data_IF_654765272874
#
_entry.id   IF_654765272874
#
_cell.length_a   1.000
_cell.length_b   1.000
_cell.length_c   1.000
_cell.angle_alpha   90.00
_cell.angle_beta   90.00
_cell.angle_gamma   90.00
#
_symmetry.space_group_name_H-M   'P 1'
#
loop_
_entity.id
_entity.type
_entity.pdbx_description
1 polymer ?
#
# COMPACT_ATOMS: atom_id res chain seq x y z
N UNK A 1 63.84 9.88 -29.49
CA UNK A 1 62.03 10.26 -28.58
C UNK A 1 62.80 9.00 -28.03
N UNK A 2 63.54 8.99 -26.51
CA UNK A 2 62.97 9.36 -25.14
C UNK A 2 61.40 8.32 -24.68
N UNK A 3 61.88 7.53 -24.09
CA UNK A 3 60.85 6.57 -22.95
C UNK A 3 60.15 6.12 -22.78
N UNK A 4 59.67 5.07 -22.40
CA UNK A 4 60.45 3.86 -21.61
C UNK A 4 59.14 3.29 -20.47
N UNK A 5 59.36 2.30 -20.18
CA UNK A 5 59.68 1.48 -18.84
C UNK A 5 58.02 1.47 -18.18
N UNK A 6 57.09 0.33 -18.59
CA UNK A 6 56.32 -0.57 -17.36
C UNK A 6 56.58 0.31 -15.85
N UNK A 7 55.29 0.31 -15.66
CA UNK A 7 55.13 -0.10 -13.59
C UNK A 7 53.71 -0.81 -13.52
N UNK A 8 53.86 -1.59 -13.00
CA UNK A 8 53.08 -2.32 -11.91
C UNK A 8 52.44 -1.63 -10.90
N UNK A 9 51.35 -1.95 -11.01
CA UNK A 9 50.17 -1.87 -9.87
C UNK A 9 49.46 -2.88 -9.74
N UNK A 10 49.27 -3.94 -9.25
CA UNK A 10 48.76 -5.02 -8.72
C UNK A 10 48.02 -4.37 -6.98
N UNK A 11 46.35 -4.52 -6.65
CA UNK A 11 46.62 -4.50 -5.37
C UNK A 11 44.86 -5.67 -4.81
N UNK A 12 45.38 -6.14 -3.79
CA UNK A 12 44.97 -7.72 -3.67
C UNK A 12 43.79 -7.41 -2.37
N UNK A 13 42.53 -7.94 -2.87
CA UNK A 13 41.32 -7.93 -1.88
C UNK A 13 40.28 -8.96 -2.56
N UNK A 14 39.92 -10.04 -1.99
CA UNK A 14 39.85 -11.13 -1.32
C UNK A 14 38.84 -11.40 0.24
N UNK A 15 39.09 -12.78 -0.18
CA UNK A 15 37.68 -13.52 1.22
C UNK A 15 36.24 -13.41 0.66
N UNK A 16 35.48 -14.45 0.29
CA UNK A 16 35.09 -15.82 1.17
C UNK A 16 34.76 -16.31 -0.43
N UNK A 17 34.94 -17.74 -0.51
CA UNK A 17 35.09 -19.14 0.09
C UNK A 17 33.55 -19.31 0.98
N UNK A 18 33.28 -20.22 0.46
CA UNK A 18 32.01 -21.41 1.33
C UNK A 18 31.13 -20.84 2.39
N UNK A 19 30.10 -21.70 2.47
CA UNK A 19 29.79 -22.99 2.62
C UNK A 19 28.37 -22.85 2.97
N UNK A 20 27.86 -24.32 2.08
CA UNK A 20 26.76 -25.08 2.92
C UNK A 20 26.70 -25.69 3.99
N UNK A 21 25.95 -25.21 5.36
CA UNK A 21 26.28 -26.29 6.73
C UNK A 21 25.14 -26.28 6.90
N UNK A 22 25.01 -27.27 7.26
CA UNK A 22 22.99 -27.79 8.27
C UNK A 22 22.33 -27.91 9.85
N UNK A 23 21.42 -27.95 9.73
CA UNK A 23 20.43 -28.13 11.11
C UNK A 23 20.99 -28.52 12.53
N UNK A 24 20.64 -28.02 13.43
CA UNK A 24 19.60 -29.23 13.88
C UNK A 24 17.88 -28.67 14.14
N UNK A 25 17.27 -29.72 13.82
CA UNK A 25 16.43 -30.68 14.91
C UNK A 25 16.40 -30.40 16.77
N UNK A 26 15.47 -30.51 17.32
CA UNK A 26 14.14 -31.07 16.94
C UNK A 26 12.89 -30.40 17.74
N UNK A 27 11.93 -30.90 17.68
CA UNK A 27 10.35 -30.66 17.96
C UNK A 27 9.86 -29.59 17.02
N UNK A 28 8.24 -29.65 17.27
CA UNK A 28 7.11 -30.40 16.94
C UNK A 28 6.06 -30.60 15.51
N UNK A 29 5.75 -31.70 15.92
CA UNK A 29 3.87 -32.15 15.48
C UNK A 29 3.52 -30.75 14.72
N UNK A 30 3.01 -31.68 13.24
CA UNK A 30 1.83 -31.81 12.77
C UNK A 30 0.90 -30.20 11.87
N UNK A 31 0.73 -30.04 10.82
CA UNK A 31 0.32 -28.90 10.64
C UNK A 31 -0.12 -28.79 8.82
N UNK A 32 -0.79 -29.54 8.07
CA UNK A 32 -0.52 -28.89 6.38
C UNK A 32 -1.38 -27.51 6.38
N UNK A 33 -0.30 -26.89 5.65
CA UNK A 33 -0.71 -26.02 4.71
C UNK A 33 -0.13 -25.32 3.36
N UNK A 34 0.66 -26.29 2.86
CA UNK A 34 1.63 -25.89 1.63
C UNK A 34 0.59 -25.13 0.31
N UNK A 35 0.44 -23.73 0.57
CA UNK A 35 0.62 -22.55 -0.66
C UNK A 35 0.37 -21.36 0.12
N UNK A 36 1.35 -21.13 1.04
CA UNK A 36 1.05 -19.85 1.81
C UNK A 36 2.28 -18.79 2.04
N UNK A 37 3.22 -19.04 1.17
CA UNK A 37 4.21 -18.36 1.51
C UNK A 37 4.98 -17.62 0.12
N UNK A 38 3.98 -16.53 -1.02
CA UNK A 38 4.37 -15.54 -1.11
C UNK A 38 3.67 -14.51 -1.44
N UNK A 39 2.45 -14.48 -0.09
CA UNK A 39 1.83 -13.60 0.64
C UNK A 39 2.65 -11.84 0.84
N UNK A 40 3.18 -11.42 0.13
CA UNK A 40 3.58 -10.05 0.22
C UNK A 40 3.16 -8.89 0.47
N UNK A 41 2.80 -8.76 1.64
CA UNK A 41 1.87 -7.45 2.60
C UNK A 41 0.89 -7.68 2.53
N UNK A 42 0.09 -7.78 3.17
CA UNK A 42 -1.28 -8.10 4.20
C UNK A 42 -1.93 -6.55 3.60
N UNK A 43 -2.32 -6.52 2.22
CA UNK A 43 -3.18 -5.37 1.87
C UNK A 43 -4.69 -5.29 2.43
N UNK A 44 -4.49 -4.20 3.13
CA UNK A 44 -5.43 -3.44 4.00
C UNK A 44 -6.71 -2.83 2.47
N UNK A 45 -7.71 -3.68 2.45
CA UNK A 45 -8.71 -2.56 1.52
C UNK A 45 -9.78 -1.55 2.37
N UNK A 46 -9.07 -0.31 2.71
CA UNK A 46 -9.43 0.89 3.24
C UNK A 46 -10.02 2.02 1.78
N UNK A 47 -11.24 2.31 1.87
CA UNK A 47 -11.60 3.78 1.06
C UNK A 47 -11.15 4.77 2.03
N UNK A 48 -9.66 5.18 1.69
CA UNK A 48 -8.79 6.85 2.67
C UNK A 48 -9.41 7.84 1.64
N UNK A 49 -9.79 8.99 2.16
CA UNK A 49 -9.79 10.02 1.33
C UNK A 49 -8.17 10.46 1.48
N UNK A 50 -7.50 10.81 0.60
CA UNK A 50 -6.02 11.07 0.35
C UNK A 50 -5.88 12.56 -0.73
N UNK A 51 -5.17 13.20 -0.28
CA UNK A 51 -4.61 14.07 -1.60
C UNK A 51 -3.14 14.01 -2.03
N UNK A 52 -2.99 14.37 -3.22
CA UNK A 52 -2.40 14.05 -4.44
C UNK A 52 -1.54 15.68 -4.17
N UNK A 53 -0.47 15.93 -3.38
CA UNK A 53 -0.37 17.26 -3.45
C UNK A 53 1.05 17.47 -5.03
N UNK A 54 1.26 17.93 -5.06
CA UNK A 54 2.55 18.37 -6.51
C UNK A 54 2.75 19.78 -6.89
N UNK A 55 3.39 20.33 -7.57
CA UNK A 55 4.20 21.90 -7.92
C UNK A 55 4.65 22.49 -6.51
N UNK A 56 5.47 21.59 -5.50
CA UNK A 56 5.99 22.37 -4.22
C UNK A 56 4.82 22.12 -3.65
N UNK A 57 3.42 21.77 -3.73
CA UNK A 57 2.30 21.45 -2.58
C UNK A 57 1.45 22.85 -2.97
N UNK A 58 1.70 23.58 -4.44
CA UNK A 58 0.68 25.05 -4.16
C UNK A 58 -0.78 24.08 -5.23
N UNK A 59 -0.19 22.57 -5.48
CA UNK A 59 -1.68 22.21 -6.70
C UNK A 59 -1.85 21.04 -5.74
N UNK A 60 -3.16 20.52 -5.38
CA UNK A 60 -3.52 19.52 -4.56
C UNK A 60 -5.05 19.08 -5.56
N UNK A 61 -4.44 17.62 -5.58
CA UNK A 61 -5.85 16.73 -6.35
C UNK A 61 -7.05 15.98 -4.91
N UNK A 62 -7.64 15.46 -4.74
CA UNK A 62 -8.60 14.58 -4.12
C UNK A 62 -8.23 13.21 -4.70
N UNK A 63 -7.79 12.32 -3.70
CA UNK A 63 -8.07 11.23 -4.56
C UNK A 63 -8.64 9.81 -3.67
N UNK A 64 -9.17 9.05 -3.61
CA UNK A 64 -9.49 7.82 -3.04
C UNK A 64 -8.31 6.57 -2.82
N UNK A 65 -7.83 6.57 -1.82
CA UNK A 65 -7.04 5.38 -2.11
C UNK A 65 -7.76 3.89 -1.68
N UNK A 66 -7.00 3.06 -2.84
CA UNK A 66 -8.01 2.13 -2.91
C UNK A 66 -7.54 0.48 -2.31
N UNK A 67 -6.03 0.74 -2.30
CA UNK A 67 -5.12 -0.08 -1.47
C UNK A 67 -3.69 0.17 -1.28
N UNK A 68 -3.26 0.11 0.05
CA UNK A 68 -1.95 0.38 0.64
C UNK A 68 -0.69 -0.71 1.05
N UNK A 69 0.13 -0.48 0.62
CA UNK A 69 0.97 -1.57 0.80
C UNK A 69 2.50 -0.87 1.52
N UNK A 70 3.53 -1.17 1.77
CA UNK A 70 4.95 -0.94 2.20
C UNK A 70 5.58 -0.39 1.04
N UNK A 71 5.22 -0.31 0.04
CA UNK A 71 6.24 -0.20 -1.64
C UNK A 71 5.66 0.37 -1.91
N UNK A 72 4.23 0.92 -1.85
CA UNK A 72 3.56 2.01 -3.14
C UNK A 72 1.71 1.35 -2.63
N UNK A 73 1.17 2.41 -3.43
CA UNK A 73 -0.74 2.60 -3.31
C UNK A 73 -1.63 2.35 -4.87
N UNK A 74 -2.38 1.90 -5.03
CA UNK A 74 -3.40 2.49 -5.58
C UNK A 74 -4.93 3.43 -5.37
N UNK A 75 -4.46 4.35 -6.03
CA UNK A 75 -5.31 5.73 -5.89
C UNK A 75 -6.32 5.47 -7.30
N UNK A 76 -7.72 6.30 -6.97
CA UNK A 76 -8.40 6.09 -7.87
C UNK A 76 -8.70 7.86 -7.60
N UNK A 77 -8.92 8.54 -8.94
CA UNK A 77 -8.17 10.27 -9.05
C UNK A 77 -10.09 10.59 -9.89
N UNK A 78 -10.60 11.61 -8.85
CA UNK A 78 -11.86 11.76 -9.76
C UNK A 78 -11.78 12.53 -10.93
N UNK A 79 -12.55 12.23 -11.93
CA UNK A 79 -12.42 13.54 -13.16
C UNK A 79 -11.28 12.71 -14.30
N UNK A 80 -10.73 13.75 -15.02
CA UNK A 80 -10.07 13.40 -15.61
C UNK A 80 -8.25 12.87 -15.28
N UNK A 81 -7.54 12.45 -15.70
CA UNK A 81 -5.70 11.81 -14.91
C UNK A 81 -5.04 13.10 -14.92
N UNK A 82 -5.44 13.96 -14.33
CA UNK A 82 -4.42 15.50 -13.99
C UNK A 82 -3.55 14.94 -13.06
N UNK A 83 -3.15 14.06 -12.94
CA UNK A 83 -1.98 14.00 -11.40
C UNK A 83 -0.73 13.83 -12.72
N UNK A 84 0.43 14.56 -11.71
CA UNK A 84 2.21 14.39 -12.37
C UNK A 84 2.19 12.66 -12.00
N UNK A 85 3.69 12.60 -12.87
CA UNK A 85 4.82 11.73 -13.02
C UNK A 85 4.89 11.13 -11.17
N UNK A 86 5.09 12.56 -10.67
CA UNK A 86 6.03 12.49 -9.13
C UNK A 86 4.96 13.70 -8.25
N UNK A 87 4.38 12.97 -7.01
CA UNK A 87 3.71 14.45 -6.38
C UNK A 87 3.93 13.23 -4.94
N UNK A 88 4.00 14.01 -4.15
CA UNK A 88 3.49 13.61 -2.45
C UNK A 88 1.77 13.24 -1.80
N UNK A 89 2.08 11.96 -1.80
CA UNK A 89 0.51 11.48 -1.14
C UNK A 89 0.51 11.39 0.13
N UNK A 90 -0.35 12.15 0.69
CA UNK A 90 -0.81 12.55 1.78
C UNK A 90 -2.31 11.85 2.03
N UNK A 91 -2.46 11.33 3.27
CA UNK A 91 -3.21 10.33 3.87
C UNK A 91 -3.85 11.01 5.40
N UNK A 92 -4.54 11.92 5.18
CA UNK A 92 -4.84 12.65 6.48
C UNK A 92 -5.08 11.52 8.24
N UNK A 93 -5.84 10.59 7.33
CA UNK A 93 -6.46 9.67 8.43
C UNK A 93 -5.26 8.84 8.91
N UNK A 94 -4.69 8.46 8.28
CA UNK A 94 -3.05 7.66 8.58
C UNK A 94 -2.13 8.26 9.54
N UNK A 95 -2.58 9.82 8.69
CA UNK A 95 -0.99 10.95 9.44
C UNK A 95 0.04 10.28 8.73
N UNK A 96 0.20 9.73 7.25
CA UNK A 96 1.11 9.54 6.07
C UNK A 96 1.48 10.34 5.19
N UNK A 97 2.52 11.11 4.97
CA UNK A 97 2.73 11.68 3.62
C UNK A 97 4.03 10.61 2.92
N UNK A 98 4.02 10.44 1.67
CA UNK A 98 5.18 9.94 0.70
C UNK A 98 5.08 10.36 -0.50
N UNK A 99 7.09 10.43 -1.28
CA UNK A 99 6.85 10.88 -1.98
C UNK A 99 6.48 9.70 -2.69
N UNK A 100 5.56 9.75 -3.98
CA UNK A 100 5.29 9.17 -5.01
C UNK A 100 5.89 8.87 -6.13
N UNK A 101 5.56 8.09 -6.89
CA UNK A 101 5.60 7.97 -8.54
C UNK A 101 4.34 6.80 -9.18
N UNK A 102 4.20 7.26 -10.41
CA UNK A 102 3.22 6.87 -11.53
C UNK A 102 3.77 5.88 -12.00
N UNK A 103 3.99 4.78 -11.63
CA UNK A 103 4.48 2.80 -12.25
C UNK A 103 3.29 2.90 -13.01
N UNK A 104 1.94 3.02 -13.41
CA UNK A 104 0.95 2.20 -14.16
C UNK A 104 -0.48 3.47 -13.96
N UNK A 105 -0.98 4.03 -15.43
CA UNK A 105 -1.94 4.68 -14.94
C UNK A 105 -3.14 3.55 -16.55
N UNK A 106 -4.55 3.54 -15.65
CA UNK A 106 -5.17 2.41 -15.91
C UNK A 106 -7.09 3.49 -15.89
N UNK A 107 -7.18 4.11 -16.66
CA UNK A 107 -9.08 4.51 -16.99
C UNK A 107 -8.78 6.17 -15.20
N UNK A 108 -9.43 5.72 -14.65
CA UNK A 108 -9.39 6.48 -13.46
C UNK A 108 -8.72 6.33 -12.33
N UNK A 109 -7.73 4.94 -12.86
CA UNK A 109 -7.23 4.71 -11.47
C UNK A 109 -5.69 4.37 -11.99
N UNK A 110 -4.67 5.03 -11.07
CA UNK A 110 -3.15 4.89 -10.90
C UNK A 110 -2.67 4.14 -10.03
N UNK A 111 -1.79 3.60 -10.82
CA UNK A 111 -0.66 2.51 -9.29
C UNK A 111 0.90 3.43 -9.36
N UNK A 112 1.14 3.46 -7.76
CA UNK A 112 2.20 4.33 -7.81
C UNK A 112 3.25 3.52 -6.76
N UNK A 113 4.31 3.75 -6.99
CA UNK A 113 5.58 3.50 -5.90
C UNK A 113 5.74 4.54 -5.11
N UNK A 114 5.80 3.95 -3.63
CA UNK A 114 6.85 4.95 -2.63
C UNK A 114 8.18 5.37 -3.01
N UNK A 115 8.92 6.46 -3.85
CA UNK A 115 10.28 6.80 -3.43
C UNK A 115 11.21 6.80 -2.30
N UNK A 116 10.55 7.13 -1.46
CA UNK A 116 11.23 7.75 0.04
C UNK A 116 9.98 7.00 0.79
N UNK A 117 10.63 6.24 2.27
CA UNK A 117 10.00 6.00 3.35
C UNK A 117 8.87 6.86 3.69
N UNK A 118 7.73 6.32 3.92
CA UNK A 118 6.68 7.34 3.56
C UNK A 118 6.92 8.08 5.76
N UNK A 119 6.37 9.19 5.38
CA UNK A 119 6.67 9.91 6.74
C UNK A 119 5.20 9.79 7.16
N UNK A 120 5.32 9.56 8.98
CA UNK A 120 4.35 9.81 9.41
C UNK A 120 4.61 11.04 9.97
N UNK A 121 3.58 11.67 9.90
CA UNK A 121 2.86 13.16 10.39
C UNK A 121 1.88 13.15 11.59
N UNK A 122 1.24 13.71 12.17
CA UNK A 122 0.40 14.00 13.02
C UNK A 122 -1.04 13.30 12.30
N UNK A 123 -2.49 12.59 12.52
CA UNK A 123 -3.36 12.27 12.06
C UNK A 123 -4.02 13.88 11.57
N UNK A 124 -4.48 14.34 11.08
CA UNK A 124 -5.32 15.67 11.15
C UNK A 124 -6.70 15.23 10.78
N UNK A 125 -6.99 14.36 10.50
CA UNK A 125 -8.44 14.19 10.88
C UNK A 125 -8.86 12.50 11.10
N UNK A 126 -9.35 12.16 12.56
CA UNK A 126 -10.18 10.85 13.20
C UNK A 126 -11.28 10.67 12.47
N UNK A 127 -11.40 9.48 11.67
CA UNK A 127 -12.62 9.22 11.18
C UNK A 127 -13.10 8.24 12.22
N UNK A 128 -14.06 8.43 13.03
CA UNK A 128 -14.76 7.77 14.31
C UNK A 128 -16.18 7.14 13.78
N UNK A 129 -16.03 5.89 13.20
CA UNK A 129 -16.96 5.21 12.67
C UNK A 129 -17.87 4.91 14.02
N UNK A 130 -19.40 5.31 14.38
CA UNK A 130 -20.05 5.13 14.96
C UNK A 130 -20.75 4.15 14.20
N UNK A 131 -21.01 2.69 15.49
CA UNK A 131 -21.62 1.63 14.52
C UNK A 131 -23.29 2.36 14.77
N UNK A 132 -23.93 2.42 14.05
CA UNK A 132 -25.13 3.15 13.64
C UNK A 132 -25.93 1.65 14.44
N UNK A 133 -26.19 1.73 15.19
CA UNK A 133 -27.38 0.71 16.06
C UNK A 133 -28.84 1.66 15.88
N UNK A 134 -29.38 0.54 14.89
CA UNK A 134 -30.83 0.47 14.77
C UNK A 134 -31.95 0.43 15.70
N UNK A 135 -32.05 1.85 16.32
CA UNK A 135 -32.94 1.63 17.90
C UNK A 135 -34.42 0.90 17.85
N UNK A 136 -34.96 0.70 17.00
CA UNK A 136 -35.62 -0.50 16.56
C UNK A 136 -35.79 -1.42 15.16
N UNK A 137 -35.84 -2.76 15.46
CA UNK A 137 -36.20 -3.34 14.65
C UNK A 137 -37.00 -3.42 13.40
N UNK A 138 -37.21 -3.28 11.91
CA UNK A 138 -38.16 -3.09 10.91
C UNK A 138 -38.98 -4.23 11.57
N UNK A 139 -40.43 -4.24 12.50
CA UNK A 139 -41.28 -5.01 12.54
C UNK A 139 -42.45 -5.24 11.63
N UNK A 140 -41.77 -6.21 10.65
CA UNK A 140 -42.47 -6.68 9.51
C UNK A 140 -43.47 -7.67 10.01
N UNK A 141 -44.77 -6.70 10.21
CA UNK A 141 -45.96 -7.74 11.23
C UNK A 141 -46.91 -7.86 9.80
N UNK A 142 -46.64 -8.82 8.84
CA UNK A 142 -47.26 -9.61 7.69
C UNK A 142 -48.84 -9.59 8.28
N UNK A 143 -49.67 -8.58 8.31
CA UNK A 143 -51.25 -8.65 8.26
C UNK A 143 -51.70 -9.78 7.69
N UNK A 144 -52.22 -11.07 7.77
CA UNK A 144 -53.27 -12.04 7.25
C UNK A 144 -53.88 -11.31 6.98
N UNK A 145 -54.81 -11.79 5.38
CA UNK A 145 -55.65 -10.86 5.09
C UNK A 145 -57.02 -12.45 5.83
N UNK A 146 -58.41 -11.96 6.64
CA UNK A 146 -58.96 -12.87 6.33
C UNK A 146 -60.24 -12.31 5.48
N UNK A 147 -61.06 -13.70 4.63
CA UNK A 147 -61.64 -13.34 3.25
C UNK A 147 -61.50 -13.95 2.49
N UNK A 148 -61.48 -15.09 1.58
CA UNK A 148 -62.75 -15.29 1.71
C UNK A 148 -62.80 -17.02 1.84
N UNK A 149 -63.80 -17.48 1.44
CA UNK A 149 -65.78 -17.47 1.62
C UNK A 149 -65.97 -18.57 2.38
N UNK A 150 -67.35 -18.77 2.56
CA UNK A 150 -68.12 -19.67 2.25
C UNK A 150 -70.08 -19.51 2.21
#
# INVERSE_FOLDING_TARGET
MHRGDEKDRGDAKGRRAAQDAVSPAASEMTGTSTRAERRRATRRLVLKAGIVAFNDRHSTLPCRVRNISETGARLEIGGSLNAPDTFDLIIEIDGLEARCEVIRRNGNQIAVRFVSPPRITASRRVQVIKAYVPVQPPSLRRKSKPGEPC
#
